data_IF_856607975460
#
_entry.id   IF_856607975460
#
_cell.length_a   1.000
_cell.length_b   1.000
_cell.length_c   1.000
_cell.angle_alpha   90.00
_cell.angle_beta   90.00
_cell.angle_gamma   90.00
#
_symmetry.space_group_name_H-M   'P 1'
#
loop_
_entity.id
_entity.type
_entity.pdbx_description
1 polymer ?
#
# COMPACT_ATOMS: atom_id res chain seq x y z
N UNK A 1 -43.15 -28.92 -18.27
CA UNK A 1 -42.01 -29.94 -17.50
C UNK A 1 -41.77 -28.89 -16.68
N UNK A 2 -41.89 -29.57 -15.03
CA UNK A 2 -41.30 -29.02 -13.94
C UNK A 2 -40.17 -28.91 -13.48
N UNK A 3 -39.98 -27.64 -12.87
CA UNK A 3 -38.77 -27.44 -11.81
C UNK A 3 -38.34 -28.61 -11.39
N UNK A 4 -38.48 -29.09 -10.59
CA UNK A 4 -38.19 -30.22 -9.67
C UNK A 4 -37.25 -31.59 -10.76
N UNK A 5 -37.43 -30.95 -11.85
CA UNK A 5 -36.54 -32.06 -12.93
C UNK A 5 -34.91 -31.67 -13.13
N UNK A 6 -34.60 -30.71 -12.40
CA UNK A 6 -33.12 -30.34 -12.57
C UNK A 6 -32.37 -30.29 -11.34
N UNK A 7 -32.33 -31.27 -10.73
CA UNK A 7 -31.39 -31.68 -9.77
C UNK A 7 -30.69 -32.61 -10.14
N UNK A 8 -30.37 -33.11 -11.52
CA UNK A 8 -29.50 -33.97 -12.05
C UNK A 8 -28.68 -33.15 -12.99
N UNK A 9 -26.99 -33.49 -12.12
CA UNK A 9 -25.89 -32.86 -13.15
C UNK A 9 -26.32 -31.10 -13.93
N UNK A 10 -26.04 -30.38 -12.95
CA UNK A 10 -26.12 -28.66 -13.54
C UNK A 10 -24.61 -28.78 -14.80
N UNK A 11 -24.68 -28.58 -15.76
CA UNK A 11 -23.65 -28.34 -16.56
C UNK A 11 -22.76 -27.52 -16.41
N UNK A 12 -20.79 -28.27 -16.11
CA UNK A 12 -20.07 -27.55 -15.21
C UNK A 12 -19.92 -26.30 -15.96
N UNK A 13 -19.98 -25.83 -17.15
CA UNK A 13 -19.81 -24.38 -18.03
C UNK A 13 -20.96 -23.27 -16.93
N UNK A 14 -22.36 -23.89 -16.79
CA UNK A 14 -23.06 -23.11 -16.11
C UNK A 14 -22.78 -22.41 -14.16
N UNK A 15 -22.03 -24.16 -13.91
CA UNK A 15 -21.71 -23.85 -12.77
C UNK A 15 -20.51 -22.99 -12.70
N UNK A 16 -19.36 -23.09 -13.61
CA UNK A 16 -18.41 -22.24 -13.30
C UNK A 16 -18.72 -20.82 -13.61
N UNK A 17 -19.67 -20.14 -14.54
CA UNK A 17 -20.31 -19.20 -14.68
C UNK A 17 -20.84 -18.19 -13.09
N UNK A 18 -22.08 -19.04 -12.54
CA UNK A 18 -22.09 -19.38 -11.45
C UNK A 18 -21.32 -18.91 -10.34
N UNK A 19 -20.35 -19.04 -10.42
CA UNK A 19 -19.23 -18.98 -9.26
C UNK A 19 -18.59 -18.19 -9.61
N UNK A 20 -18.48 -17.57 -10.98
CA UNK A 20 -17.95 -16.13 -11.08
C UNK A 20 -18.40 -15.24 -10.88
N UNK A 21 -19.83 -15.09 -10.92
CA UNK A 21 -20.81 -14.04 -10.63
C UNK A 21 -21.02 -14.06 -9.07
N UNK A 22 -20.62 -14.76 -8.61
CA UNK A 22 -20.24 -14.73 -7.11
C UNK A 22 -19.22 -14.20 -6.28
N UNK A 23 -17.80 -14.60 -7.12
CA UNK A 23 -16.87 -13.67 -6.99
C UNK A 23 -16.99 -12.00 -7.42
N UNK A 24 -17.78 -11.85 -8.43
CA UNK A 24 -17.73 -10.78 -8.05
C UNK A 24 -18.69 -10.38 -7.50
N UNK A 25 -19.75 -10.58 -7.21
CA UNK A 25 -20.11 -10.30 -6.27
C UNK A 25 -19.55 -9.90 -4.86
N UNK A 26 -18.50 -10.72 -4.41
CA UNK A 26 -17.73 -10.97 -3.44
C UNK A 26 -16.55 -9.95 -3.34
N UNK A 27 -15.75 -9.63 -4.85
CA UNK A 27 -15.15 -8.17 -4.81
C UNK A 27 -15.51 -7.03 -4.70
N UNK A 28 -17.08 -6.71 -4.78
CA UNK A 28 -17.48 -5.67 -4.30
C UNK A 28 -19.10 -5.80 -4.30
N UNK A 29 -19.19 -5.75 -3.09
CA UNK A 29 -21.11 -6.18 -2.80
C UNK A 29 -21.84 -4.96 -3.38
N UNK A 30 -23.16 -5.71 -3.17
CA UNK A 30 -24.37 -4.74 -3.52
C UNK A 30 -24.60 -3.33 -2.82
N UNK A 31 -24.02 -3.52 -1.42
CA UNK A 31 -24.09 -2.36 -0.59
C UNK A 31 -23.59 -1.18 -0.91
N UNK A 32 -22.57 -1.70 -1.79
CA UNK A 32 -21.18 -0.44 -2.42
C UNK A 32 -21.63 -0.24 -3.94
N UNK A 33 -22.06 -0.39 -4.07
CA UNK A 33 -22.82 -0.26 -6.12
C UNK A 33 -23.88 0.19 -5.67
N UNK A 34 -23.96 1.51 -7.19
CA UNK A 34 -24.88 2.50 -7.16
C UNK A 34 -25.31 1.85 -8.22
N UNK A 35 -25.04 0.84 -9.48
CA UNK A 35 -25.57 0.00 -10.27
C UNK A 35 -25.73 -1.51 -9.97
N UNK A 36 -26.27 -2.07 -10.65
CA UNK A 36 -26.56 -3.92 -10.70
C UNK A 36 -25.26 -3.86 -11.69
N UNK A 37 -24.92 -5.25 -11.36
CA UNK A 37 -23.32 -5.84 -12.46
C UNK A 37 -24.13 -6.31 -13.34
N UNK A 38 -23.37 -5.70 -14.01
CA UNK A 38 -23.58 -6.07 -16.16
C UNK A 38 -22.11 -7.30 -16.09
N UNK A 39 -22.61 -8.27 -16.58
CA UNK A 39 -21.74 -9.24 -16.46
C UNK A 39 -21.41 -10.10 -18.16
N UNK A 40 -20.62 -9.42 -18.91
CA UNK A 40 -20.98 -9.83 -20.12
C UNK A 40 -20.42 -11.62 -20.57
N UNK A 41 -20.83 -12.23 -21.73
CA UNK A 41 -20.90 -13.41 -21.94
C UNK A 41 -20.03 -13.67 -23.08
N UNK A 42 -18.91 -13.68 -23.19
CA UNK A 42 -17.76 -13.71 -23.84
C UNK A 42 -16.56 -15.20 -23.51
N UNK A 43 -15.66 -14.87 -24.94
CA UNK A 43 -15.11 -16.26 -24.50
C UNK A 43 -13.94 -15.69 -23.44
N UNK A 44 -13.66 -14.12 -22.89
CA UNK A 44 -12.74 -13.92 -22.07
C UNK A 44 -13.92 -14.46 -20.14
N UNK A 45 -15.02 -14.60 -20.04
CA UNK A 45 -15.57 -14.45 -19.01
C UNK A 45 -16.67 -15.30 -18.95
N UNK A 46 -16.07 -16.28 -20.41
CA UNK A 46 -17.44 -17.84 -19.62
C UNK A 46 -16.41 -18.33 -20.84
N UNK A 47 -15.45 -18.93 -20.82
CA UNK A 47 -14.69 -19.57 -21.43
C UNK A 47 -15.06 -21.01 -21.72
N UNK A 48 -15.56 -21.57 -20.49
CA UNK A 48 -16.67 -22.90 -20.46
C UNK A 48 -17.13 -23.15 -21.79
N UNK A 49 -17.95 -22.38 -21.88
CA UNK A 49 -19.32 -21.98 -22.38
C UNK A 49 -18.75 -22.47 -24.07
N UNK A 50 -17.71 -21.38 -23.97
CA UNK A 50 -16.93 -21.05 -25.63
C UNK A 50 -16.16 -21.78 -25.89
N UNK A 51 -15.77 -23.35 -25.11
CA UNK A 51 -14.75 -24.10 -25.35
C UNK A 51 -15.95 -25.69 -25.83
N UNK A 52 -17.06 -25.26 -25.76
CA UNK A 52 -18.48 -26.86 -26.03
C UNK A 52 -17.92 -26.75 -27.61
N UNK A 53 -17.36 -27.81 -28.37
CA UNK A 53 -17.49 -27.89 -29.58
C UNK A 53 -18.58 -28.04 -29.90
N UNK A 54 -19.55 -29.18 -29.29
CA UNK A 54 -20.72 -29.86 -30.20
C UNK A 54 -21.55 -28.88 -30.12
N UNK A 55 -22.77 -28.49 -31.10
CA UNK A 55 -23.59 -27.37 -30.73
C UNK A 55 -25.01 -27.36 -30.01
N UNK A 56 -25.11 -29.35 -29.78
CA UNK A 56 -26.47 -29.40 -28.99
C UNK A 56 -25.87 -29.15 -27.81
N UNK A 57 -24.93 -29.91 -27.41
CA UNK A 57 -24.47 -29.51 -25.61
C UNK A 57 -24.54 -27.70 -25.63
N UNK A 58 -23.98 -27.02 -26.52
CA UNK A 58 -24.16 -25.56 -26.21
C UNK A 58 -24.94 -25.26 -26.01
N UNK A 59 -26.23 -25.68 -26.89
CA UNK A 59 -27.78 -24.91 -27.01
C UNK A 59 -28.34 -25.85 -25.46
N UNK A 60 -27.35 -27.18 -24.89
CA UNK A 60 -28.14 -27.64 -23.42
C UNK A 60 -27.83 -26.28 -22.79
N UNK A 61 -26.67 -26.00 -22.50
CA UNK A 61 -26.10 -25.05 -21.67
C UNK A 61 -26.91 -23.72 -21.53
N UNK A 62 -26.82 -22.90 -22.97
CA UNK A 62 -27.41 -22.02 -22.71
C UNK A 62 -29.07 -22.01 -22.75
N UNK A 63 -30.12 -22.86 -22.86
CA UNK A 63 -31.39 -23.03 -22.41
C UNK A 63 -31.57 -22.93 -20.95
N UNK A 64 -30.25 -23.75 -20.37
CA UNK A 64 -29.98 -24.40 -18.69
C UNK A 64 -29.76 -22.36 -18.08
N UNK A 65 -29.14 -21.76 -18.74
CA UNK A 65 -28.82 -20.22 -18.31
C UNK A 65 -30.56 -19.55 -18.67
N UNK A 66 -30.70 -19.71 -19.32
CA UNK A 66 -32.54 -19.20 -20.20
C UNK A 66 -33.22 -19.35 -19.18
N UNK A 67 -33.27 -20.25 -18.05
CA UNK A 67 -34.49 -21.04 -17.47
C UNK A 67 -33.69 -19.90 -16.11
N UNK A 68 -32.80 -19.59 -15.65
CA UNK A 68 -32.41 -18.87 -14.51
C UNK A 68 -33.11 -17.43 -14.91
N UNK A 69 -33.24 -17.20 -15.87
CA UNK A 69 -34.39 -15.84 -15.82
C UNK A 69 -35.54 -15.93 -15.24
N UNK A 70 -35.93 -16.86 -15.04
CA UNK A 70 -37.58 -17.07 -14.23
C UNK A 70 -37.08 -16.34 -12.46
N UNK A 71 -35.57 -16.32 -11.93
CA UNK A 71 -35.68 -15.78 -11.21
C UNK A 71 -35.27 -14.34 -10.76
N UNK A 72 -36.03 -13.78 -9.77
CA UNK A 72 -35.87 -12.26 -9.41
C UNK A 72 -34.10 -11.66 -9.64
N UNK A 73 -34.35 -10.72 -10.49
CA UNK A 73 -33.01 -10.33 -10.51
C UNK A 73 -31.93 -10.68 -11.36
N UNK A 74 -32.19 -11.73 -11.95
CA UNK A 74 -31.30 -12.08 -13.05
C UNK A 74 -31.91 -11.72 -14.40
N UNK A 75 -31.31 -10.80 -15.21
CA UNK A 75 -31.70 -10.36 -16.78
C UNK A 75 -30.78 -10.88 -17.59
N UNK A 76 -31.32 -11.40 -18.64
CA UNK A 76 -30.47 -11.75 -20.21
C UNK A 76 -30.31 -11.16 -21.23
N UNK A 77 -29.93 -9.73 -21.22
CA UNK A 77 -29.86 -8.59 -21.89
C UNK A 77 -29.13 -9.36 -23.28
N UNK A 78 -29.54 -8.99 -24.57
CA UNK A 78 -28.79 -9.04 -26.02
C UNK A 78 -28.60 -8.06 -26.54
N UNK A 79 -27.73 -7.68 -27.63
CA UNK A 79 -27.48 -6.26 -28.58
C UNK A 79 -28.65 -6.38 -29.45
N UNK A 80 -29.45 -5.77 -29.27
CA UNK A 80 -30.59 -5.75 -30.17
C UNK A 80 -30.32 -5.11 -32.12
N UNK A 81 -29.00 -4.54 -31.86
CA UNK A 81 -28.17 -3.89 -33.15
C UNK A 81 -27.47 -5.54 -33.87
N UNK A 82 -27.25 -6.38 -33.00
CA UNK A 82 -26.87 -7.65 -33.36
C UNK A 82 -28.15 -8.54 -34.21
N UNK A 83 -29.41 -8.38 -33.74
CA UNK A 83 -30.42 -9.51 -33.86
C UNK A 83 -30.83 -9.06 -35.33
N UNK A 84 -30.65 -8.16 -35.86
CA UNK A 84 -31.02 -8.14 -37.22
C UNK A 84 -29.93 -9.30 -38.37
N UNK A 85 -29.22 -9.42 -37.47
CA UNK A 85 -27.99 -10.59 -38.82
C UNK A 85 -28.47 -11.90 -38.02
N UNK A 86 -27.80 -13.25 -39.24
CA UNK A 86 -27.72 -14.46 -39.17
C UNK A 86 -26.88 -15.37 -38.29
N UNK A 87 -27.25 -14.78 -36.72
CA UNK A 87 -25.82 -15.04 -36.10
C UNK A 87 -26.51 -15.56 -34.69
N UNK A 88 -25.86 -16.54 -34.47
CA UNK A 88 -26.33 -17.40 -33.13
C UNK A 88 -26.69 -16.21 -31.72
N UNK A 89 -27.69 -16.78 -30.94
CA UNK A 89 -27.91 -15.93 -29.87
C UNK A 89 -26.97 -15.70 -29.09
N UNK A 90 -25.49 -16.51 -29.07
CA UNK A 90 -24.54 -16.34 -27.82
C UNK A 90 -23.40 -15.14 -28.89
N UNK A 91 -23.42 -15.23 -30.07
CA UNK A 91 -22.77 -14.34 -30.38
C UNK A 91 -23.42 -13.24 -30.89
N UNK A 92 -24.66 -12.84 -30.56
CA UNK A 92 -25.08 -10.95 -30.68
C UNK A 92 -24.99 -10.35 -29.24
N UNK A 93 -23.64 -10.61 -28.46
CA UNK A 93 -23.08 -10.05 -27.28
C UNK A 93 -23.70 -9.62 -26.32
N UNK A 94 -24.12 -11.35 -25.76
CA UNK A 94 -25.65 -11.63 -24.72
C UNK A 94 -24.60 -10.98 -23.46
N UNK A 95 -25.32 -10.37 -22.21
CA UNK A 95 -24.66 -10.09 -20.90
C UNK A 95 -25.93 -10.10 -19.98
N UNK A 96 -25.04 -10.48 -18.93
CA UNK A 96 -26.29 -10.94 -17.89
C UNK A 96 -25.92 -9.79 -16.84
N UNK A 97 -27.33 -9.49 -16.33
CA UNK A 97 -27.57 -7.99 -15.65
C UNK A 97 -27.88 -8.53 -14.27
N UNK A 98 -27.41 -8.72 -13.14
CA UNK A 98 -27.52 -9.30 -11.42
C UNK A 98 -27.60 -8.05 -10.70
N UNK A 99 -29.56 -8.13 -10.27
CA UNK A 99 -29.18 -7.08 -9.17
C UNK A 99 -29.55 -7.66 -8.16
N UNK A 100 -29.50 -7.22 -6.88
CA UNK A 100 -29.13 -7.22 -5.45
C UNK A 100 -30.60 -8.55 -4.91
N UNK A 101 -31.51 -8.73 -5.43
CA UNK A 101 -32.59 -9.55 -5.41
C UNK A 101 -31.88 -11.18 -5.65
N UNK A 102 -31.14 -10.60 -6.63
CA UNK A 102 -30.39 -12.17 -7.06
C UNK A 102 -29.33 -12.81 -6.10
N UNK A 103 -29.15 -12.56 -5.17
CA UNK A 103 -27.70 -12.72 -4.77
C UNK A 103 -27.86 -14.19 -3.85
N UNK A 104 -28.99 -14.02 -3.28
CA UNK A 104 -29.64 -15.30 -2.09
C UNK A 104 -30.08 -16.67 -3.37
N UNK A 105 -30.20 -16.16 -4.32
CA UNK A 105 -30.43 -17.07 -4.93
C UNK A 105 -28.95 -18.09 -5.47
N UNK A 106 -28.33 -17.31 -5.99
CA UNK A 106 -26.38 -17.11 -6.40
C UNK A 106 -26.45 -18.36 -5.48
N UNK A 107 -26.26 -17.73 -4.19
CA UNK A 107 -25.16 -18.51 -3.05
C UNK A 107 -25.71 -19.63 -2.79
N UNK A 108 -27.11 -19.70 -2.64
CA UNK A 108 -28.00 -20.94 -2.81
C UNK A 108 -26.89 -22.19 -3.73
N UNK A 109 -27.25 -21.68 -5.30
CA UNK A 109 -26.79 -22.46 -5.96
C UNK A 109 -25.48 -22.95 -6.24
N UNK A 110 -24.84 -21.98 -5.60
CA UNK A 110 -23.35 -22.56 -5.42
C UNK A 110 -22.99 -23.24 -4.05
N UNK A 111 -23.92 -23.40 -3.23
CA UNK A 111 -23.63 -23.49 -2.38
C UNK A 111 -22.43 -22.67 -1.32
N UNK A 112 -21.95 -21.43 -1.55
CA UNK A 112 -20.89 -20.58 -1.16
C UNK A 112 -21.64 -19.50 0.05
N UNK A 113 -21.42 -19.69 1.19
CA UNK A 113 -21.89 -18.85 2.08
C UNK A 113 -20.91 -17.12 2.22
N UNK A 114 -21.11 -15.82 2.39
CA UNK A 114 -20.74 -14.72 2.51
C UNK A 114 -19.27 -15.34 2.86
N UNK A 115 -18.72 -14.90 2.56
CA UNK A 115 -16.41 -14.84 3.50
C UNK A 115 -16.72 -13.94 4.32
N UNK A 116 -16.14 -14.25 5.22
CA UNK A 116 -15.88 -14.13 6.58
C UNK A 116 -15.68 -12.37 6.62
N UNK A 117 -15.00 -12.14 5.95
CA UNK A 117 -14.58 -10.79 5.58
C UNK A 117 -15.94 -9.81 5.28
N UNK A 118 -16.72 -10.59 4.11
CA UNK A 118 -18.10 -9.61 3.70
C UNK A 118 -19.14 -9.86 5.01
N UNK A 119 -19.36 -10.77 5.47
CA UNK A 119 -20.13 -10.99 6.84
C UNK A 119 -19.63 -9.93 7.89
N UNK A 120 -17.72 -9.47 8.17
CA UNK A 120 -17.87 -8.79 9.06
C UNK A 120 -17.88 -7.54 8.54
N UNK A 121 -18.01 -7.10 7.39
CA UNK A 121 -18.08 -5.49 7.27
C UNK A 121 -19.83 -5.07 7.31
N UNK A 122 -20.20 -6.27 6.59
CA UNK A 122 -21.90 -6.08 7.35
C UNK A 122 -21.83 -5.39 8.52
N UNK A 123 -21.60 -6.58 10.02
CA UNK A 123 -21.62 -5.83 10.91
C UNK A 123 -20.93 -4.54 11.19
N UNK A 124 -20.01 -4.28 10.83
CA UNK A 124 -18.98 -2.70 11.20
C UNK A 124 -19.73 -1.78 10.35
N UNK A 125 -20.73 -1.85 9.24
CA UNK A 125 -21.35 -1.12 9.07
C UNK A 125 -22.93 -0.21 10.09
N UNK A 126 -23.19 -1.59 10.77
CA UNK A 126 -24.22 -1.04 11.26
C UNK A 126 -24.11 -1.02 12.76
N UNK A 127 -22.72 -1.46 13.67
CA UNK A 127 -22.36 -1.39 14.77
C UNK A 127 -21.42 0.32 14.84
N UNK A 128 -20.87 0.19 13.80
CA UNK A 128 -20.24 2.39 13.98
C UNK A 128 -21.19 3.17 14.59
N UNK A 129 -22.81 3.31 13.38
CA UNK A 129 -23.05 4.45 13.83
C UNK A 129 -24.11 3.84 15.15
N UNK A 130 -23.95 3.00 15.68
CA UNK A 130 -24.96 2.26 16.66
C UNK A 130 -24.00 2.71 18.20
N UNK A 131 -22.41 2.32 18.16
CA UNK A 131 -21.93 3.05 19.45
C UNK A 131 -21.08 4.01 18.98
N UNK A 132 -21.34 5.10 18.12
CA UNK A 132 -20.59 6.27 18.52
C UNK A 132 -22.13 7.40 17.54
N UNK A 133 -22.09 8.91 17.76
CA UNK A 133 -22.80 9.40 18.15
C UNK A 133 -22.08 10.77 16.65
N UNK A 134 -20.86 11.02 17.02
CA UNK A 134 -20.07 11.87 16.13
C UNK A 134 -20.19 11.38 14.38
N UNK A 135 -20.71 11.93 13.80
CA UNK A 135 -21.02 11.42 12.23
C UNK A 135 -19.59 11.56 11.61
N UNK A 136 -19.05 12.54 11.94
CA UNK A 136 -17.60 12.75 10.92
C UNK A 136 -16.53 11.49 11.52
N UNK A 137 -16.54 11.26 13.02
CA UNK A 137 -15.82 9.65 13.32
C UNK A 137 -16.72 8.30 12.62
N UNK A 138 -17.74 8.15 12.42
CA UNK A 138 -18.57 7.17 11.97
C UNK A 138 -18.28 7.11 10.64
N UNK A 139 -18.77 8.14 9.49
CA UNK A 139 -17.84 8.41 8.35
C UNK A 139 -16.02 7.70 8.06
N UNK A 140 -15.52 8.43 8.82
CA UNK A 140 -13.97 7.97 9.06
C UNK A 140 -14.09 6.42 9.54
N UNK A 141 -14.49 5.75 10.26
CA UNK A 141 -14.35 4.21 10.50
C UNK A 141 -14.85 3.19 9.54
N UNK A 142 -15.87 3.82 8.40
CA UNK A 142 -16.92 2.92 7.91
C UNK A 142 -15.91 3.29 6.62
N UNK A 143 -14.79 4.48 6.24
CA UNK A 143 -14.23 4.65 5.24
C UNK A 143 -12.92 3.86 5.07
N UNK A 144 -12.62 3.64 7.02
CA UNK A 144 -11.43 3.06 6.92
C UNK A 144 -11.51 1.79 8.11
N UNK A 145 -11.87 0.97 8.13
CA UNK A 145 -12.29 0.02 9.18
C UNK A 145 -10.75 -0.62 9.60
N UNK A 146 -11.49 -1.22 11.10
CA UNK A 146 -10.39 -1.50 12.36
C UNK A 146 -10.23 -2.98 11.83
N UNK A 147 -10.11 -3.52 11.32
CA UNK A 147 -10.44 -4.76 10.53
C UNK A 147 -9.57 -6.16 11.52
N UNK A 148 -10.42 -7.28 12.74
CA UNK A 148 -9.79 -7.96 13.38
C UNK A 148 -10.82 -8.89 13.34
N UNK A 149 -10.40 -9.63 11.95
CA UNK A 149 -11.49 -10.89 11.50
C UNK A 149 -11.66 -12.31 12.46
N UNK A 150 -10.48 -12.66 13.27
CA UNK A 150 -11.07 -13.47 14.85
C UNK A 150 -12.14 -12.67 16.08
N UNK A 151 -12.24 -11.09 15.91
CA UNK A 151 -12.88 -10.61 16.80
C UNK A 151 -14.14 -9.92 16.00
N UNK A 152 -15.39 -9.59 16.69
CA UNK A 152 -16.51 -8.83 16.51
C UNK A 152 -16.25 -7.63 16.20
N UNK A 153 -17.19 -7.12 15.26
CA UNK A 153 -16.19 -5.65 15.22
C UNK A 153 -17.02 -4.62 16.37
N UNK A 154 -17.91 -5.30 17.10
CA UNK A 154 -18.46 -4.59 18.46
C UNK A 154 -16.70 -4.63 19.41
N UNK A 155 -16.67 -6.23 19.55
CA UNK A 155 -15.44 -5.89 20.46
C UNK A 155 -14.36 -5.11 20.11
N UNK A 156 -14.04 -5.01 18.30
CA UNK A 156 -12.97 -3.67 18.51
C UNK A 156 -13.71 -2.48 18.47
N UNK A 157 -14.58 -2.10 18.18
CA UNK A 157 -15.30 -0.87 18.85
C UNK A 157 -15.02 -0.77 20.11
N UNK A 158 -15.51 -1.53 21.05
CA UNK A 158 -15.50 -1.62 22.56
C UNK A 158 -14.01 -1.07 22.53
N UNK A 159 -13.16 -1.99 22.03
CA UNK A 159 -11.52 -1.63 22.67
C UNK A 159 -11.28 0.01 22.27
N UNK A 160 -11.71 0.49 20.65
CA UNK A 160 -11.35 1.66 20.62
C UNK A 160 -12.87 2.74 21.19
N UNK A 161 -13.34 2.23 21.70
CA UNK A 161 -14.01 3.37 22.93
C UNK A 161 -13.47 3.13 24.38
N UNK A 162 -12.28 2.46 24.31
CA UNK A 162 -11.57 2.73 25.69
C UNK A 162 -10.05 3.59 25.43
N UNK A 163 -9.65 4.01 24.89
CA UNK A 163 -8.70 4.65 24.31
C UNK A 163 -8.76 6.32 24.89
N UNK A 164 -9.69 6.59 25.24
CA UNK A 164 -10.18 8.11 25.97
C UNK A 164 -9.30 8.09 27.43
N UNK A 165 -9.40 6.57 27.73
CA UNK A 165 -8.69 6.44 29.15
C UNK A 165 -7.35 6.01 29.53
N UNK A 166 -6.52 6.28 28.32
CA UNK A 166 -4.99 6.40 28.35
C UNK A 166 -4.42 7.60 27.98
N UNK A 167 -5.70 8.81 27.30
CA UNK A 167 -4.98 10.04 27.40
C UNK A 167 -4.26 10.76 29.02
N UNK A 168 -3.32 10.98 28.92
CA UNK A 168 -2.61 12.19 30.06
C UNK A 168 -1.00 10.68 30.43
N UNK A 169 -1.50 9.37 29.67
CA UNK A 169 -0.09 8.48 30.03
C UNK A 169 0.88 8.71 29.48
N UNK A 170 1.05 9.53 28.33
CA UNK A 170 2.63 9.79 27.14
C UNK A 170 2.81 8.60 26.39
N UNK A 171 1.72 8.14 26.11
CA UNK A 171 2.18 6.80 25.47
C UNK A 171 1.87 7.52 23.79
N UNK A 172 3.26 6.45 22.94
CA UNK A 172 2.93 6.09 21.50
C UNK A 172 1.73 5.72 21.54
N UNK A 173 1.26 5.90 19.83
CA UNK A 173 0.19 4.89 19.25
C UNK A 173 0.33 3.77 19.07
N UNK A 174 1.42 3.35 18.80
CA UNK A 174 1.65 1.59 18.75
C UNK A 174 1.36 1.23 20.34
N UNK A 175 1.71 1.67 21.18
CA UNK A 175 1.75 1.03 22.91
C UNK A 175 0.14 1.23 23.21
N UNK A 176 -0.56 2.34 22.87
CA UNK A 176 -2.31 2.78 22.44
C UNK A 176 -3.07 1.29 21.75
N UNK A 177 -2.23 0.85 20.76
CA UNK A 177 -2.83 0.30 19.82
C UNK A 177 -2.51 -1.32 20.72
N UNK A 178 -1.48 -1.51 20.99
CA UNK A 178 -1.16 -2.67 21.73
C UNK A 178 -1.61 -3.31 23.06
N UNK A 179 -2.17 -2.21 24.19
CA UNK A 179 -2.73 -2.23 25.07
C UNK A 179 -4.21 -2.33 25.17
N UNK A 180 -5.06 -1.90 23.88
CA UNK A 180 -6.49 -1.38 23.47
C UNK A 180 -6.81 -3.10 23.01
N UNK A 181 -5.72 -3.43 21.89
CA UNK A 181 -6.39 -4.60 20.95
C UNK A 181 -5.46 -5.78 20.78
N UNK A 182 -5.15 -6.15 22.16
CA UNK A 182 -5.27 -7.35 22.27
C UNK A 182 -3.48 -8.21 21.89
N UNK A 183 -2.61 -7.14 21.76
CA UNK A 183 -1.31 -6.98 21.74
C UNK A 183 -0.89 -6.80 20.57
N UNK A 184 -1.89 -6.04 19.28
CA UNK A 184 -1.69 -5.70 18.09
C UNK A 184 -1.33 -4.21 17.89
N UNK A 185 0.19 -4.07 17.90
CA UNK A 185 0.69 -2.58 18.03
C UNK A 185 0.50 -1.90 17.12
N UNK A 186 0.25 -2.58 15.67
CA UNK A 186 0.32 -1.81 14.31
C UNK A 186 -1.50 -1.44 13.88
N UNK A 187 -2.35 -1.93 14.54
CA UNK A 187 -3.36 -2.16 14.28
C UNK A 187 -4.46 -0.32 13.90
N UNK A 188 -4.10 0.63 14.42
CA UNK A 188 -4.19 1.85 14.41
C UNK A 188 -3.38 2.63 13.97
N UNK A 189 -2.65 2.22 12.84
CA UNK A 189 -2.05 2.32 11.73
C UNK A 189 -2.07 3.30 10.97
N UNK A 190 -2.74 4.88 10.49
CA UNK A 190 -2.94 5.75 9.64
C UNK A 190 -4.20 6.04 10.15
N UNK A 191 -5.28 5.55 11.53
CA UNK A 191 -6.45 5.85 12.38
C UNK A 191 -6.01 7.08 13.00
N UNK A 192 -4.92 8.00 12.82
CA UNK A 192 -4.91 9.34 13.55
C UNK A 192 -6.17 10.40 13.71
N UNK A 193 -6.66 10.10 12.40
CA UNK A 193 -7.91 11.17 12.24
C UNK A 193 -9.29 10.35 12.90
N UNK A 194 -9.45 9.49 13.00
CA UNK A 194 -10.27 8.86 13.63
C UNK A 194 -10.12 9.10 15.12
N UNK A 195 -9.15 8.34 15.79
CA UNK A 195 -8.27 8.86 16.92
C UNK A 195 -8.66 10.24 17.69
N UNK A 196 -8.15 11.42 16.93
CA UNK A 196 -8.62 12.85 17.29
C UNK A 196 -9.76 13.10 16.95
N UNK A 197 -10.80 12.69 16.25
CA UNK A 197 -12.31 12.43 16.47
C UNK A 197 -13.19 12.12 17.40
N UNK A 198 -12.64 10.82 18.05
CA UNK A 198 -12.79 9.85 19.40
C UNK A 198 -12.59 10.64 20.36
N UNK A 199 -11.64 11.67 20.41
CA UNK A 199 -11.28 12.58 21.51
C UNK A 199 -11.69 14.01 21.77
N UNK A 200 -12.18 14.29 20.16
CA UNK A 200 -13.04 15.29 20.30
C UNK A 200 -11.61 16.58 20.26
N UNK A 201 -10.45 16.62 19.35
CA UNK A 201 -9.36 17.16 19.41
C UNK A 201 -9.34 17.42 18.13
N UNK A 202 -8.18 18.16 18.05
CA UNK A 202 -7.95 18.38 16.54
C UNK A 202 -6.62 17.70 15.79
N UNK A 203 -5.83 17.10 16.50
CA UNK A 203 -4.46 16.27 16.34
C UNK A 203 -4.84 15.06 17.89
N UNK A 204 -4.19 13.76 16.97
CA UNK A 204 -4.15 13.19 17.58
C UNK A 204 -3.17 12.92 18.74
N UNK A 205 -3.36 12.45 19.89
CA UNK A 205 -2.91 13.50 20.85
C UNK A 205 -1.32 11.55 20.78
N UNK A 206 -1.60 11.04 21.06
CA UNK A 206 -0.55 9.73 20.58
C UNK A 206 0.24 10.05 19.21
N UNK A 207 1.85 10.53 19.98
CA UNK A 207 2.68 10.48 19.29
C UNK A 207 2.99 8.69 18.19
N UNK A 208 3.70 9.14 16.66
CA UNK A 208 3.96 8.35 16.31
C UNK A 208 5.16 7.81 16.54
N UNK A 209 5.62 6.33 15.95
CA UNK A 209 7.17 6.08 16.36
C UNK A 209 8.43 6.99 16.26
N UNK A 210 9.34 8.05 16.44
CA UNK A 210 9.93 8.67 16.51
C UNK A 210 10.97 7.87 15.02
N UNK A 211 11.28 8.87 14.26
CA UNK A 211 12.14 8.08 12.85
C UNK A 211 14.27 8.12 13.71
N UNK A 212 14.52 6.96 13.63
CA UNK A 212 15.65 6.75 14.83
C UNK A 212 16.68 7.34 13.61
N UNK A 213 17.55 8.06 14.65
CA UNK A 213 18.75 8.77 13.31
C UNK A 213 20.31 8.70 13.90
N UNK A 214 20.81 7.71 13.24
CA UNK A 214 22.26 7.66 13.55
C UNK A 214 23.02 8.64 13.33
N UNK A 215 24.13 9.66 13.79
CA UNK A 215 24.79 10.66 13.31
C UNK A 215 26.05 9.79 14.02
N UNK A 216 27.29 10.19 13.13
CA UNK A 216 28.30 9.87 13.17
C UNK A 216 29.00 11.42 12.52
N UNK A 217 30.40 11.37 12.42
CA UNK A 217 30.81 12.67 11.99
C UNK A 217 32.29 12.43 11.04
N UNK A 218 32.81 13.05 10.43
CA UNK A 218 34.08 13.07 9.64
C UNK A 218 34.75 13.97 9.04
N UNK A 219 34.56 14.75 10.52
CA UNK A 219 34.94 16.38 10.41
C UNK A 219 34.67 16.89 11.56
N UNK A 220 35.12 18.15 12.18
CA UNK A 220 35.43 18.53 13.26
C UNK A 220 34.57 20.17 13.31
N UNK A 221 34.07 20.27 11.87
CA UNK A 221 33.80 21.82 11.31
C UNK A 221 31.74 21.67 11.81
N UNK A 222 31.50 22.54 13.04
CA UNK A 222 29.79 22.59 12.53
C UNK A 222 29.28 22.56 11.75
N UNK A 223 29.67 23.43 10.72
CA UNK A 223 29.21 24.06 9.37
C UNK A 223 29.10 22.84 8.42
N UNK A 224 29.85 21.83 8.90
CA UNK A 224 29.62 20.89 7.37
C UNK A 224 28.73 20.37 6.87
N UNK A 225 28.90 19.66 5.75
CA UNK A 225 27.31 19.41 4.70
C UNK A 225 26.99 18.06 5.21
N UNK A 226 25.72 17.75 5.13
CA UNK A 226 25.31 16.33 5.63
C UNK A 226 25.35 15.36 4.58
N UNK A 227 25.42 14.43 4.84
CA UNK A 227 25.50 13.60 3.96
C UNK A 227 24.39 11.94 4.49
N UNK A 228 22.95 11.84 4.02
CA UNK A 228 22.45 10.80 4.52
C UNK A 228 22.66 9.76 3.53
N UNK A 229 22.69 8.33 4.39
CA UNK A 229 23.59 6.93 4.01
C UNK A 229 22.12 6.08 4.10
N UNK A 230 21.56 5.48 3.13
CA UNK A 230 21.00 4.61 3.63
C UNK A 230 21.33 3.09 3.75
N UNK A 231 21.91 2.40 3.60
CA UNK A 231 22.30 1.39 4.63
C UNK A 231 23.03 0.91 5.93
N UNK A 232 22.91 0.59 6.53
CA UNK A 232 22.97 0.75 7.72
C UNK A 232 24.69 0.22 7.81
N UNK A 233 25.24 -0.91 7.19
CA UNK A 233 26.47 -1.76 7.10
C UNK A 233 27.48 -0.48 6.55
N UNK A 234 27.13 0.13 5.21
CA UNK A 234 27.93 1.45 4.56
C UNK A 234 28.11 2.58 5.67
N UNK A 235 27.09 2.64 6.29
CA UNK A 235 26.79 4.05 7.19
C UNK A 235 28.09 3.89 8.35
N UNK A 236 28.40 2.48 9.04
CA UNK A 236 29.46 1.76 9.76
C UNK A 236 30.46 1.87 9.16
N UNK A 237 30.48 1.76 7.45
CA UNK A 237 31.94 1.46 7.03
C UNK A 237 32.80 3.31 6.98
N UNK A 238 31.96 4.13 6.66
CA UNK A 238 32.24 5.31 6.52
C UNK A 238 32.09 5.72 7.95
N UNK A 239 31.75 5.58 8.77
CA UNK A 239 31.90 5.82 10.14
C UNK A 239 33.27 5.75 10.62
N UNK A 240 33.27 4.38 10.37
CA UNK A 240 34.64 4.18 10.88
C UNK A 240 35.84 4.56 9.78
N UNK A 241 35.79 5.45 8.43
CA UNK A 241 36.42 5.72 8.06
C UNK A 241 37.58 5.06 6.79
N UNK A 242 36.54 3.80 6.58
CA UNK A 242 36.95 3.13 5.11
C UNK A 242 36.51 3.52 3.92
N UNK A 243 35.88 4.70 4.16
CA UNK A 243 35.83 5.63 2.57
C UNK A 243 36.03 6.69 2.86
N UNK A 244 37.48 7.06 2.50
CA UNK A 244 37.96 8.92 2.47
C UNK A 244 36.81 9.74 1.52
N UNK A 245 36.07 9.34 0.72
CA UNK A 245 35.61 10.32 0.44
C UNK A 245 34.71 10.43 1.17
N UNK A 246 33.93 10.26 2.60
CA UNK A 246 33.05 10.93 3.52
C UNK A 246 33.73 11.77 4.53
N UNK A 247 35.05 11.83 4.24
CA UNK A 247 36.01 13.18 5.10
C UNK A 247 35.34 14.87 4.91
N UNK A 248 35.12 15.07 5.59
CA UNK A 248 34.45 16.30 5.59
C UNK A 248 32.91 16.64 6.00
N UNK A 249 31.85 15.80 6.32
CA UNK A 249 30.71 15.12 6.44
C UNK A 249 30.37 15.11 7.41
N UNK A 250 29.18 15.40 8.07
CA UNK A 250 28.30 14.84 8.82
C UNK A 250 27.62 13.48 8.52
N UNK A 251 27.63 12.19 8.97
CA UNK A 251 26.90 10.95 8.42
C UNK A 251 25.36 11.22 9.26
N UNK A 252 24.77 10.70 8.71
CA UNK A 252 23.16 10.67 8.92
C UNK A 252 22.66 9.12 8.21
N UNK A 253 22.35 8.20 9.37
CA UNK A 253 21.68 6.79 8.87
C UNK A 253 20.39 7.04 9.51
N UNK A 254 19.36 6.58 8.72
CA UNK A 254 17.47 6.51 8.83
C UNK A 254 17.07 4.76 8.80
N UNK A 255 16.89 4.65 9.78
CA UNK A 255 16.39 3.04 9.31
C UNK A 255 15.50 3.02 8.53
N UNK A 256 15.56 2.83 7.34
CA UNK A 256 14.47 2.09 5.99
C UNK A 256 14.33 3.52 5.41
N UNK A 257 12.60 3.93 4.74
CA UNK A 257 12.22 4.97 3.70
C UNK A 257 12.04 6.28 4.80
N UNK A 258 12.12 6.14 5.96
CA UNK A 258 12.42 6.88 7.02
C UNK A 258 12.81 8.08 7.12
N UNK A 259 13.84 8.50 6.08
CA UNK A 259 14.22 9.21 6.05
C UNK A 259 13.54 10.71 5.44
N UNK A 260 12.99 9.87 5.01
CA UNK A 260 11.92 11.39 3.95
C UNK A 260 10.43 11.41 5.00
N UNK A 261 10.56 10.85 6.14
CA UNK A 261 9.12 11.17 6.93
C UNK A 261 9.02 12.52 7.01
N UNK A 262 8.57 13.70 6.45
CA UNK A 262 7.77 15.04 6.96
C UNK A 262 7.82 15.00 8.27
N UNK A 263 7.97 14.70 9.34
CA UNK A 263 8.27 14.26 10.81
C UNK A 263 9.31 15.00 11.36
N UNK A 264 10.24 14.56 9.86
CA UNK A 264 11.72 13.97 10.19
C UNK A 264 12.70 15.50 11.50
N UNK A 265 11.61 16.69 11.01
CA UNK A 265 12.67 17.99 11.55
C UNK A 265 11.71 18.28 12.30
N UNK A 266 10.52 17.54 12.64
CA UNK A 266 9.68 18.17 14.27
C UNK A 266 10.40 17.43 15.23
N UNK A 267 10.27 18.23 16.20
CA UNK A 267 10.64 18.20 17.66
C UNK A 267 9.38 17.04 18.05
N UNK A 268 10.40 15.58 18.33
CA UNK A 268 9.34 14.86 18.76
C UNK A 268 9.23 13.82 17.46
N UNK A 269 9.20 14.23 15.94
CA UNK A 269 9.20 13.18 15.18
C UNK A 269 10.25 12.07 14.78
N UNK A 270 11.88 12.77 15.45
CA UNK A 270 12.99 11.61 15.42
C UNK A 270 13.70 11.79 16.72
N UNK A 271 14.22 10.59 16.98
CA UNK A 271 15.32 10.05 17.99
C UNK A 271 16.82 9.80 17.49
N UNK A 272 17.43 11.39 17.86
CA UNK A 272 18.86 10.98 17.52
C UNK A 272 19.72 10.75 18.33
N UNK A 273 20.73 9.59 17.89
CA UNK A 273 21.70 9.37 18.87
C UNK A 273 23.04 9.00 17.98
N UNK A 274 24.21 9.92 18.72
CA UNK A 274 25.56 10.36 18.74
C UNK A 274 26.47 9.06 18.44
N UNK A 275 27.55 8.67 17.06
CA UNK A 275 28.26 8.30 17.99
C UNK A 275 29.25 9.06 18.60
N UNK A 276 30.17 8.36 19.83
CA UNK A 276 31.01 9.19 20.67
C UNK A 276 32.18 10.04 19.81
N UNK A 277 32.55 9.62 18.66
CA UNK A 277 33.47 10.34 18.12
C UNK A 277 32.87 11.70 17.36
N UNK A 278 31.34 11.90 17.56
CA UNK A 278 30.68 13.34 17.15
C UNK A 278 31.75 14.10 18.16
N UNK A 279 31.37 13.82 19.28
CA UNK A 279 31.54 14.91 20.81
C UNK A 279 33.21 14.96 20.72
N UNK A 280 33.95 13.95 20.46
CA UNK A 280 35.34 14.12 20.77
C UNK A 280 36.09 14.79 19.86
N UNK A 281 35.51 14.89 18.54
CA UNK A 281 35.97 15.75 17.41
C UNK A 281 35.81 17.12 17.63
N UNK A 282 34.68 17.52 18.22
CA UNK A 282 34.14 18.88 18.54
C UNK A 282 32.66 18.58 19.63
N UNK A 283 33.01 18.81 20.67
CA UNK A 283 32.06 19.37 21.93
C UNK A 283 30.52 19.84 21.06
N UNK A 284 30.77 20.76 20.45
CA UNK A 284 29.36 21.63 20.23
C UNK A 284 28.34 21.24 19.00
N UNK A 285 29.56 19.90 18.41
CA UNK A 285 29.03 19.50 16.72
C UNK A 285 27.61 18.99 17.09
N UNK A 286 27.78 17.88 17.98
CA UNK A 286 25.95 17.13 18.21
C UNK A 286 24.58 18.70 18.48
N UNK A 287 25.11 19.45 19.43
CA UNK A 287 24.04 20.32 19.26
C UNK A 287 23.83 21.37 18.26
N UNK A 288 24.76 21.66 17.45
CA UNK A 288 25.01 21.95 15.77
C UNK A 288 24.13 21.42 15.41
N UNK A 289 24.01 19.96 15.08
CA UNK A 289 23.51 19.55 13.98
C UNK A 289 21.92 19.15 14.76
N UNK A 290 21.71 19.26 15.74
CA UNK A 290 19.84 19.07 16.47
C UNK A 290 19.73 20.12 16.06
N UNK A 291 20.63 21.46 16.57
CA UNK A 291 19.68 22.85 16.50
C UNK A 291 19.52 22.75 14.68
N UNK A 292 20.02 22.45 13.51
CA UNK A 292 20.05 22.36 12.06
C UNK A 292 19.08 21.62 11.66
N UNK A 293 18.57 20.30 12.24
CA UNK A 293 17.72 19.57 12.01
C UNK A 293 16.14 19.79 12.41
N UNK A 294 15.90 20.47 13.81
CA UNK A 294 14.83 20.94 14.26
C UNK A 294 14.65 22.01 13.86
N UNK A 295 15.51 23.05 13.61
CA UNK A 295 15.21 24.70 12.82
C UNK A 295 14.45 24.30 11.36
N UNK A 296 14.87 25.98 10.99
CA UNK A 296 14.31 26.09 9.60
C UNK A 296 15.40 26.51 8.96
N UNK A 297 16.33 26.40 9.13
CA UNK A 297 17.50 26.27 8.07
C UNK A 297 17.93 25.26 7.20
N UNK A 298 17.16 25.71 5.98
CA UNK A 298 17.47 24.87 4.65
C UNK A 298 18.77 25.14 3.83
N UNK A 299 19.72 25.35 4.52
CA UNK A 299 20.77 26.13 3.50
C UNK A 299 22.03 25.21 3.65
N UNK A 300 21.91 24.79 4.89
CA UNK A 300 22.99 23.49 4.64
C UNK A 300 23.15 22.93 3.93
N UNK A 301 24.33 22.81 3.06
CA UNK A 301 24.08 21.39 2.25
C UNK A 301 23.49 19.86 2.60
N UNK A 302 22.92 19.55 2.19
CA UNK A 302 22.53 18.07 2.07
C UNK A 302 22.92 17.00 1.03
N UNK A 303 23.34 16.08 1.30
CA UNK A 303 23.73 14.88 0.54
C UNK A 303 22.94 13.68 0.83
N UNK A 304 22.61 12.67 -0.51
CA UNK A 304 21.77 11.39 0.25
C UNK A 304 22.68 10.45 -0.65
N UNK A 305 23.25 9.43 -0.28
CA UNK A 305 23.64 7.85 -0.80
C UNK A 305 22.89 6.72 -0.51
N UNK A 306 22.12 6.00 -1.27
CA UNK A 306 21.79 5.02 -1.29
C UNK A 306 22.00 3.90 -2.31
N UNK A 307 21.43 2.84 -2.37
CA UNK A 307 21.10 1.89 -3.75
C UNK A 307 21.05 2.46 -4.89
N UNK A 308 21.85 2.15 -6.15
CA UNK A 308 21.48 2.91 -7.64
C UNK A 308 20.35 1.79 -7.69
N UNK A 309 19.54 2.00 -7.64
CA UNK A 309 17.70 1.95 -8.04
C UNK A 309 16.77 2.58 -7.81
N UNK A 310 15.44 2.33 -8.21
CA UNK A 310 14.20 3.13 -8.50
C UNK A 310 13.74 3.51 -6.75
N UNK A 311 14.04 2.64 -5.83
CA UNK A 311 13.80 3.15 -4.52
C UNK A 311 14.52 4.10 -3.93
N UNK A 312 16.05 3.76 -3.83
CA UNK A 312 16.84 5.25 -3.63
C UNK A 312 16.66 6.38 -4.03
N UNK A 313 16.58 6.34 -5.55
CA UNK A 313 15.88 7.85 -5.98
C UNK A 313 14.69 8.16 -5.42
N UNK A 314 13.65 7.05 -5.06
CA UNK A 314 12.33 7.41 -5.07
C UNK A 314 13.14 8.14 -3.27
N UNK A 315 13.59 7.41 -2.91
CA UNK A 315 13.92 8.46 -1.15
C UNK A 315 14.84 9.90 -1.41
N UNK A 316 15.51 10.04 -2.40
CA UNK A 316 16.13 10.89 -2.60
C UNK A 316 14.72 12.13 -2.94
N UNK A 317 13.61 11.85 -3.86
CA UNK A 317 12.86 12.63 -4.14
C UNK A 317 11.88 12.98 -3.07
N UNK A 318 11.89 11.73 -1.60
CA UNK A 318 11.00 12.18 -0.76
C UNK A 318 11.37 13.05 0.36
N UNK A 319 12.98 13.13 0.49
CA UNK A 319 14.06 13.66 0.95
C UNK A 319 13.88 14.69 0.82
N UNK A 320 14.15 15.21 -0.37
CA UNK A 320 13.93 16.77 -1.09
C UNK A 320 12.53 17.26 -0.71
N UNK A 321 11.26 16.57 0.01
CA UNK A 321 10.25 17.10 0.17
C UNK A 321 10.43 17.86 1.94
N UNK A 322 11.67 17.55 2.04
CA UNK A 322 12.03 18.15 3.87
C UNK A 322 13.63 18.73 4.18
N UNK A 323 13.90 18.47 2.28
CA UNK A 323 15.34 19.17 2.39
C UNK A 323 15.61 19.82 0.84
N UNK A 324 15.04 20.56 0.34
CA UNK A 324 14.46 21.22 -0.74
C UNK A 324 15.58 21.25 -1.95
N UNK A 325 16.98 21.49 -0.94
CA UNK A 325 18.56 21.17 -1.70
C UNK A 325 19.31 20.36 -1.54
N UNK A 326 18.47 18.96 -1.28
CA UNK A 326 19.22 17.59 -1.25
C UNK A 326 19.09 16.90 -2.75
N UNK A 327 20.94 17.01 -2.26
CA UNK A 327 21.32 16.20 -3.59
C UNK A 327 21.81 14.80 -3.77
N UNK A 328 21.68 14.01 -4.75
CA UNK A 328 22.43 12.88 -5.31
C UNK A 328 24.12 13.02 -4.86
N UNK A 329 24.59 12.19 -3.82
CA UNK A 329 25.88 12.17 -3.57
C UNK A 329 27.06 12.19 -4.71
N UNK A 330 27.32 12.77 -5.33
CA UNK A 330 28.31 12.95 -6.99
C UNK A 330 29.22 11.43 -6.84
N UNK A 331 29.95 11.64 -5.62
CA UNK A 331 31.25 10.45 -5.30
C UNK A 331 30.70 9.14 -5.23
N UNK A 332 29.99 8.92 -4.43
CA UNK A 332 29.29 7.41 -4.04
C UNK A 332 28.63 7.38 -5.38
N UNK A 333 27.62 8.04 -6.00
CA UNK A 333 26.98 7.56 -7.55
C UNK A 333 27.53 7.35 -8.56
N UNK A 334 29.02 7.79 -8.70
CA UNK A 334 29.95 7.85 -9.77
C UNK A 334 30.39 6.84 -9.90
N UNK A 335 30.59 6.43 -8.47
CA UNK A 335 31.46 5.02 -8.17
C UNK A 335 30.39 3.66 -8.72
N UNK A 336 28.85 3.58 -8.09
CA UNK A 336 27.92 2.43 -8.53
C UNK A 336 27.25 2.84 -10.20
N UNK A 337 27.46 4.14 -10.55
CA UNK A 337 27.15 4.24 -11.60
C UNK A 337 28.51 3.66 -13.20
N UNK A 338 29.68 3.52 -12.56
CA UNK A 338 30.83 3.02 -12.93
C UNK A 338 30.36 1.25 -13.13
N UNK A 339 30.06 0.66 -12.15
CA UNK A 339 29.92 -0.81 -11.60
C UNK A 339 28.33 -0.75 -13.00
N UNK A 340 27.73 -0.59 -12.86
CA UNK A 340 26.98 -0.70 -13.26
C UNK A 340 26.76 -0.55 -14.86
N UNK A 341 27.57 0.17 -15.39
CA UNK A 341 28.18 0.31 -17.08
C UNK A 341 29.07 -0.85 -17.18
N UNK A 342 29.54 -1.27 -16.01
CA UNK A 342 30.49 -2.89 -16.38
C UNK A 342 29.83 -3.71 -16.28
N UNK A 343 28.42 -3.75 -16.04
CA UNK A 343 27.30 -4.51 -16.28
C UNK A 343 28.32 -5.45 -14.81
N UNK A 344 28.40 -5.24 -13.65
CA UNK A 344 28.73 -5.53 -12.46
C UNK A 344 27.26 -4.92 -11.51
N UNK A 345 26.04 -5.90 -11.92
CA UNK A 345 25.07 -5.50 -11.76
C UNK A 345 23.91 -6.54 -11.81
N UNK A 346 22.88 -6.03 -10.42
CA UNK A 346 21.69 -7.07 -10.98
C UNK A 346 20.55 -6.94 -11.60
N UNK A 347 19.69 -7.97 -11.91
CA UNK A 347 18.26 -7.57 -12.41
C UNK A 347 16.84 -7.44 -11.54
N UNK A 348 15.97 -6.39 -11.80
CA UNK A 348 15.54 -6.39 -10.18
C UNK A 348 14.78 -8.06 -9.55
N UNK A 349 14.55 -8.66 -10.66
CA UNK A 349 14.01 -10.34 -9.84
C UNK A 349 15.08 -10.67 -9.33
N UNK A 350 16.03 -10.78 -9.58
CA UNK A 350 17.55 -11.55 -8.97
C UNK A 350 17.41 -10.95 -7.18
N UNK A 351 17.35 -9.57 -7.27
CA UNK A 351 17.26 -9.11 -5.63
C UNK A 351 15.68 -8.78 -4.90
N UNK A 352 14.74 -9.14 -5.77
CA UNK A 352 13.56 -9.21 -5.18
C UNK A 352 12.90 -7.48 -5.05
N UNK A 353 13.43 -7.02 -6.17
CA UNK A 353 13.11 -5.38 -6.59
C UNK A 353 12.15 -5.07 -7.47
N UNK A 354 11.58 -6.55 -8.13
CA UNK A 354 10.64 -6.06 -9.51
C UNK A 354 9.50 -5.61 -8.96
N UNK A 355 9.04 -5.02 -7.54
CA UNK A 355 7.76 -4.22 -7.12
C UNK A 355 8.42 -2.72 -7.40
N UNK A 356 9.88 -2.12 -7.58
CA UNK A 356 10.01 -0.78 -7.88
C UNK A 356 9.50 -0.17 -8.71
N UNK A 357 8.99 0.93 -8.72
CA UNK A 357 8.23 2.11 -9.86
C UNK A 357 9.23 3.13 -9.61
N UNK A 358 9.50 3.36 -11.01
CA UNK A 358 10.16 4.25 -11.89
C UNK A 358 9.84 5.61 -10.86
N UNK A 359 10.33 6.97 -10.01
CA UNK A 359 9.69 7.47 -9.44
C UNK A 359 9.41 8.76 -10.21
N UNK A 360 10.09 8.79 -11.89
CA UNK A 360 9.96 10.16 -12.49
C UNK A 360 10.83 10.49 -12.71
N UNK A 361 10.73 12.02 -11.93
CA UNK A 361 11.77 13.10 -11.74
C UNK A 361 12.07 13.49 -10.09
N UNK A 362 13.71 13.62 -10.15
CA UNK A 362 13.11 13.43 -8.27
C UNK A 362 13.61 15.08 -7.66
N UNK A 363 13.73 16.26 -9.08
CA UNK A 363 14.59 17.49 -9.12
C UNK A 363 15.75 17.56 -8.64
N UNK A 364 16.54 16.61 -8.38
CA UNK A 364 18.22 16.72 -8.36
C UNK A 364 18.39 16.49 -10.04
N UNK A 365 19.52 17.06 -10.06
CA UNK A 365 20.01 17.34 -11.42
C UNK A 365 20.58 16.06 -11.84
N UNK A 366 21.68 15.66 -11.23
CA UNK A 366 22.06 14.81 -11.39
C UNK A 366 21.73 13.36 -11.54
N UNK A 367 21.05 13.03 -10.67
CA UNK A 367 19.91 11.99 -10.57
C UNK A 367 18.65 11.99 -11.87
N UNK A 368 18.20 13.07 -12.29
CA UNK A 368 17.12 13.56 -13.68
C UNK A 368 17.90 13.11 -14.79
N UNK A 369 19.23 13.85 -14.59
CA UNK A 369 19.52 13.83 -15.64
C UNK A 369 21.12 12.63 -16.29
N UNK A 370 21.27 11.93 -14.79
CA UNK A 370 22.35 11.03 -15.35
C UNK A 370 21.92 9.39 -14.62
N UNK A 371 21.40 9.39 -13.41
CA UNK A 371 21.59 8.14 -12.73
C UNK A 371 20.18 7.66 -13.27
N UNK A 372 18.59 7.95 -13.74
CA UNK A 372 17.90 7.90 -13.70
C UNK A 372 17.70 7.23 -14.75
N UNK A 373 18.49 8.24 -16.13
CA UNK A 373 18.61 7.56 -17.28
C UNK A 373 18.82 6.03 -17.82
N UNK A 374 20.21 6.27 -17.23
CA UNK A 374 21.26 5.00 -16.91
C UNK A 374 20.17 3.67 -16.58
N UNK A 375 19.65 3.85 -15.62
CA UNK A 375 19.03 2.79 -14.60
C UNK A 375 17.33 2.51 -15.43
N UNK A 376 16.86 3.45 -16.69
CA UNK A 376 16.12 2.77 -17.28
C UNK A 376 16.44 2.40 -18.34
N UNK A 377 17.92 2.89 -19.48
CA UNK A 377 18.24 2.26 -20.10
C UNK A 377 18.65 0.91 -20.01
N UNK A 378 18.90 0.63 -18.59
CA UNK A 378 20.37 -0.55 -18.82
C UNK A 378 18.78 -1.68 -17.52
N UNK A 379 18.09 -1.27 -17.08
CA UNK A 379 16.96 -2.01 -16.54
C UNK A 379 17.58 -2.79 -15.36
N UNK A 380 18.98 -2.90 -14.60
CA UNK A 380 19.86 -3.31 -13.69
C UNK A 380 20.03 -2.24 -12.54
N UNK A 381 20.08 -3.11 -11.54
CA UNK A 381 20.65 -2.23 -10.00
C UNK A 381 21.57 -2.70 -9.62
N UNK A 382 22.16 -1.24 -8.92
CA UNK A 382 23.70 -2.09 -8.02
C UNK A 382 23.39 -1.46 -6.60
N UNK A 383 23.12 -2.55 -6.03
CA UNK A 383 23.51 -2.49 -4.30
C UNK A 383 24.70 -1.67 -3.89
N UNK A 384 24.62 -0.60 -2.39
CA UNK A 384 25.46 0.11 -1.98
C UNK A 384 26.39 -0.74 -0.97
N UNK A 385 26.66 -1.94 -0.97
CA UNK A 385 27.22 -2.62 -0.33
C UNK A 385 28.30 -3.17 -1.45
N UNK A 386 28.18 -3.19 -2.85
CA UNK A 386 28.92 -3.54 -3.70
C UNK A 386 30.53 -2.72 -3.59
N UNK A 387 30.45 -1.38 -3.10
CA UNK A 387 31.67 -0.76 -2.87
C UNK A 387 32.65 -0.75 -1.64
#
# INVERSE_FOLDING_TARGET
>A
MSVDGIRGSRPAALTALLNALVDRIEAKPFAERRRDISFPLSAGTWPDFFAIALHGERMFVWRALEALQTQPGLALVLDQRRGQRDLDIWERSPKLVIAAQAEAFLRDETGRQPSALVAWMAQWRQAVPARFSNAALCERLLSRPILILPRSPEQVLERLAGIPALVGESLMLHEVASRQFWGLSKILNGQQEAIALLLDTDVCPFSDKPVQLLVAARTADPAAPILFVENAATFEAMAAGRLSAAEGFVLIYASGYKASARRLRQQGGSSVYFAPGVFERNAALGLTVLAWLHGTDVTRPVHFWGDLDFAGMAILKELRVVFPGAQAWKAGYEALLARLLAEESHAPDEARKSGQTDPGLTGCRYADEVLLPALRRLGRFVDQESL
#
